data_IF_821750678976
#
_entry.id   IF_821750678976
#
_cell.length_a   1.000
_cell.length_b   1.000
_cell.length_c   1.000
_cell.angle_alpha   90.00
_cell.angle_beta   90.00
_cell.angle_gamma   90.00
#
_symmetry.space_group_name_H-M   'P 1'
#
loop_
_entity.id
_entity.type
_entity.pdbx_description
1 polymer ?
#
# COMPACT_ATOMS: atom_id res chain seq x y z
N UNK A 1 18.41 4.17 16.49
CA UNK A 1 17.14 3.65 16.49
C UNK A 1 16.66 2.82 17.57
N UNK A 2 17.08 1.92 17.86
CA UNK A 2 16.86 0.81 18.62
C UNK A 2 16.71 1.24 20.48
N UNK A 3 18.10 2.30 20.99
CA UNK A 3 18.02 2.82 22.25
C UNK A 3 16.67 3.85 21.68
N UNK A 4 16.73 4.92 20.99
CA UNK A 4 15.22 5.39 20.58
C UNK A 4 13.86 4.93 20.78
N UNK A 5 14.05 3.86 20.44
CA UNK A 5 12.53 3.27 20.34
C UNK A 5 12.41 2.31 21.69
N UNK A 6 13.59 2.37 22.37
CA UNK A 6 13.58 1.74 23.97
C UNK A 6 13.04 0.60 23.81
N UNK A 7 13.22 -0.19 22.84
CA UNK A 7 12.98 -1.59 22.52
C UNK A 7 14.51 -2.74 22.98
N UNK A 8 13.75 -3.40 23.89
CA UNK A 8 15.10 -4.12 24.54
C UNK A 8 14.69 -5.15 23.67
N UNK A 9 15.94 -6.05 22.88
CA UNK A 9 16.12 -7.16 22.61
C UNK A 9 16.32 -8.29 23.64
N UNK A 10 14.89 -8.18 24.09
CA UNK A 10 15.01 -10.20 24.49
C UNK A 10 14.73 -11.26 23.73
N UNK A 11 15.04 -12.01 23.83
CA UNK A 11 15.96 -13.02 22.72
C UNK A 11 14.24 -13.96 22.11
N UNK A 12 13.32 -13.74 22.73
CA UNK A 12 11.99 -14.22 22.68
C UNK A 12 10.62 -12.73 22.09
N UNK A 13 11.61 -11.27 21.56
CA UNK A 13 10.51 -11.05 21.47
C UNK A 13 10.35 -11.07 19.55
N UNK A 14 9.15 -11.94 19.65
CA UNK A 14 8.86 -12.76 17.88
C UNK A 14 7.70 -11.77 17.74
N UNK A 15 8.36 -11.28 16.37
CA UNK A 15 7.73 -10.86 15.53
C UNK A 15 6.11 -9.94 15.40
N UNK A 16 6.21 -9.73 16.89
CA UNK A 16 4.47 -9.77 16.63
C UNK A 16 3.49 -8.33 15.31
N UNK A 17 4.80 -7.40 14.96
CA UNK A 17 4.17 -6.01 14.10
C UNK A 17 4.01 -6.76 12.64
N UNK A 18 4.62 -7.65 12.25
CA UNK A 18 4.42 -7.93 10.62
C UNK A 18 3.17 -8.84 10.91
N UNK A 19 2.87 -9.77 11.98
CA UNK A 19 1.71 -10.53 11.75
C UNK A 19 0.34 -9.94 12.17
N UNK A 20 0.63 -8.69 12.28
CA UNK A 20 -0.78 -8.00 12.17
C UNK A 20 -1.61 -7.96 11.27
N UNK A 21 -2.86 -9.18 10.98
CA UNK A 21 -3.77 -9.18 10.35
C UNK A 21 -4.54 -7.91 9.80
N UNK A 22 -4.75 -7.09 10.85
CA UNK A 22 -5.56 -5.91 10.70
C UNK A 22 -4.47 -4.93 9.67
N UNK A 23 -2.99 -4.88 9.68
CA UNK A 23 -2.38 -4.30 8.85
C UNK A 23 -2.62 -4.89 7.76
N UNK A 24 -2.12 -6.42 7.49
CA UNK A 24 -2.36 -6.86 6.19
C UNK A 24 -3.71 -6.30 5.42
N UNK A 25 -4.82 -6.54 5.82
CA UNK A 25 -6.26 -6.28 5.53
C UNK A 25 -6.65 -4.87 5.02
N UNK A 26 -5.46 -4.04 5.78
CA UNK A 26 -5.70 -2.39 5.63
C UNK A 26 -5.14 -2.33 4.62
N UNK A 27 -3.83 -3.15 4.37
CA UNK A 27 -3.13 -2.87 3.02
C UNK A 27 -4.39 -3.21 1.87
N UNK A 28 -4.40 -4.49 1.99
CA UNK A 28 -5.65 -4.60 0.92
C UNK A 28 -6.66 -4.00 0.74
N UNK A 29 -7.42 -3.67 1.82
CA UNK A 29 -8.50 -2.57 1.03
C UNK A 29 -8.16 -0.89 0.34
N UNK A 30 -7.11 -0.44 0.36
CA UNK A 30 -6.16 0.48 -0.41
C UNK A 30 -6.03 -0.30 -1.98
N UNK A 31 -6.25 -1.41 -2.02
CA UNK A 31 -5.76 -1.73 -3.79
C UNK A 31 -7.24 -1.71 -3.91
N UNK A 32 -8.38 -1.96 -2.86
CA UNK A 32 -9.91 -1.88 -3.75
C UNK A 32 -10.20 -0.38 -3.65
N UNK A 33 -9.55 0.68 -3.34
CA UNK A 33 -10.12 2.00 -3.78
C UNK A 33 -9.40 2.05 -5.93
N UNK A 34 -8.34 1.35 -5.78
CA UNK A 34 -8.12 1.42 -6.99
C UNK A 34 -9.01 0.46 -8.67
N UNK A 35 -9.87 0.14 -8.13
CA UNK A 35 -10.89 -0.72 -8.53
C UNK A 35 -12.09 0.11 -8.79
N UNK A 36 -12.57 1.08 -8.08
CA UNK A 36 -13.85 1.86 -7.92
C UNK A 36 -12.94 3.05 -8.75
N UNK A 37 -11.98 3.16 -9.29
CA UNK A 37 -11.61 4.13 -10.27
C UNK A 37 -12.29 4.19 -11.61
N UNK A 38 -12.24 3.15 -12.60
CA UNK A 38 -13.19 3.14 -13.86
C UNK A 38 -14.90 3.36 -13.57
N UNK A 39 -15.32 2.71 -12.41
CA UNK A 39 -17.06 3.33 -12.05
C UNK A 39 -16.66 4.82 -11.86
N UNK A 40 -15.97 5.47 -11.09
CA UNK A 40 -16.27 7.04 -11.50
C UNK A 40 -16.04 7.61 -12.32
N UNK A 41 -14.79 6.97 -13.22
CA UNK A 41 -14.37 8.13 -14.64
C UNK A 41 -15.40 7.29 -15.99
N UNK A 42 -16.36 6.34 -15.14
CA UNK A 42 -17.25 6.05 -16.28
C UNK A 42 -16.77 5.33 -17.44
N UNK A 43 -15.91 4.32 -17.58
CA UNK A 43 -15.09 3.51 -18.10
C UNK A 43 -15.80 2.25 -18.00
N UNK A 44 -15.27 1.39 -18.72
CA UNK A 44 -14.95 -0.12 -18.84
C UNK A 44 -13.85 -0.55 -18.02
N UNK A 45 -13.76 -1.30 -17.28
CA UNK A 45 -12.83 -2.05 -16.42
C UNK A 45 -12.15 -2.87 -17.24
N UNK A 46 -10.62 -1.53 -17.40
CA UNK A 46 -9.72 -2.47 -17.99
C UNK A 46 -8.68 -2.75 -16.34
N UNK A 47 -8.16 -4.15 -16.29
CA UNK A 47 -7.59 -4.68 -15.24
C UNK A 47 -5.96 -4.14 -15.47
N UNK A 48 -5.24 -3.39 -16.73
CA UNK A 48 -4.42 -2.91 -16.53
C UNK A 48 -3.85 -1.53 -16.99
N UNK A 49 -4.99 -0.91 -16.69
CA UNK A 49 -5.54 0.67 -16.62
C UNK A 49 -5.07 1.34 -17.66
N UNK A 50 -5.39 0.79 -18.79
CA UNK A 50 -4.81 0.96 -20.37
C UNK A 50 -5.38 2.64 -20.73
N UNK A 51 -5.13 2.72 -22.50
CA UNK A 51 -5.33 4.10 -23.09
C UNK A 51 -6.46 4.65 -22.88
N UNK A 52 -7.52 4.04 -22.38
CA UNK A 52 -8.58 4.83 -22.06
C UNK A 52 -8.81 5.25 -20.75
N UNK A 53 -8.98 4.93 -19.52
CA UNK A 53 -8.59 5.08 -18.43
C UNK A 53 -7.64 6.10 -17.69
N UNK A 54 -6.95 6.56 -18.73
CA UNK A 54 -5.40 7.26 -18.65
C UNK A 54 -6.75 9.04 -19.27
N UNK A 55 -7.08 8.62 -20.67
CA UNK A 55 -7.84 9.56 -21.60
C UNK A 55 -9.08 10.06 -20.73
N UNK A 56 -10.30 9.78 -19.88
CA UNK A 56 -11.25 9.51 -19.14
C UNK A 56 -10.57 10.57 -18.31
N UNK A 57 -9.65 9.84 -17.56
CA UNK A 57 -9.47 10.91 -16.31
C UNK A 57 -8.38 12.16 -16.55
N UNK A 58 -7.08 12.24 -17.59
CA UNK A 58 -7.10 13.39 -18.40
C UNK A 58 -8.00 14.68 -18.87
N UNK A 59 -9.17 13.57 -19.47
CA UNK A 59 -10.56 14.59 -19.67
C UNK A 59 -11.07 15.06 -18.91
N UNK A 60 -11.14 14.97 -17.57
CA UNK A 60 -11.83 14.89 -16.27
C UNK A 60 -11.28 15.99 -15.93
N UNK A 61 -9.93 16.19 -15.66
CA UNK A 61 -9.03 17.38 -15.57
C UNK A 61 -8.73 18.00 -16.43
N UNK A 62 -9.23 18.20 -17.54
CA UNK A 62 -8.85 19.17 -18.02
C UNK A 62 -9.90 20.18 -18.83
N UNK A 63 -11.52 19.48 -18.35
CA UNK A 63 -12.84 19.88 -17.94
C UNK A 63 -13.09 20.69 -16.93
N UNK A 64 -13.00 20.23 -15.98
CA UNK A 64 -13.08 20.80 -14.42
C UNK A 64 -14.32 20.99 -14.41
N UNK A 65 -14.86 20.07 -14.77
CA UNK A 65 -16.63 20.64 -14.38
C UNK A 65 -17.11 19.80 -13.35
N UNK A 66 -16.15 18.74 -12.86
CA UNK A 66 -16.73 17.66 -12.18
C UNK A 66 -15.97 17.67 -10.55
N UNK A 67 -15.63 19.06 -9.92
CA UNK A 67 -14.83 19.15 -9.34
C UNK A 67 -15.07 18.01 -7.82
N UNK A 68 -15.92 17.13 -7.26
CA UNK A 68 -16.33 15.73 -6.94
C UNK A 68 -15.48 14.80 -7.10
N UNK A 69 -15.71 14.48 -8.25
CA UNK A 69 -14.89 13.18 -9.26
C UNK A 69 -13.40 13.79 -8.79
N UNK A 70 -13.28 14.96 -9.11
CA UNK A 70 -11.50 14.90 -9.10
C UNK A 70 -11.14 14.83 -7.46
N UNK A 71 -11.91 15.36 -6.78
CA UNK A 71 -11.52 15.32 -5.52
C UNK A 71 -11.89 13.86 -4.28
N UNK A 72 -12.55 13.49 -5.14
CA UNK A 72 -12.71 11.69 -4.90
C UNK A 72 -10.99 10.67 -5.52
N UNK A 73 -11.00 10.97 -6.62
CA UNK A 73 -10.18 10.24 -6.93
C UNK A 73 -8.50 10.55 -6.41
N UNK A 74 -7.98 12.22 -6.53
CA UNK A 74 -7.08 12.52 -5.78
C UNK A 74 -7.13 12.03 -4.13
N UNK A 75 -8.18 11.71 -3.47
CA UNK A 75 -8.31 11.23 -2.27
C UNK A 75 -7.96 9.68 -2.32
N UNK A 76 -8.89 8.84 -3.08
CA UNK A 76 -8.18 7.68 -3.38
C UNK A 76 -6.64 7.57 -3.96
N UNK A 77 -5.89 8.20 -4.57
CA UNK A 77 -4.45 8.59 -4.99
C UNK A 77 -3.35 8.59 -3.45
N UNK A 78 -4.46 9.77 -2.63
CA UNK A 78 -3.73 10.29 -1.32
C UNK A 78 -3.84 8.90 -0.26
N UNK A 79 -4.74 8.31 0.00
CA UNK A 79 -5.03 7.52 0.89
C UNK A 79 -3.88 5.95 0.42
N UNK A 80 -3.92 5.36 -0.92
CA UNK A 80 -3.04 4.61 -1.40
C UNK A 80 -1.46 4.69 -1.01
N UNK A 81 -0.98 6.08 -1.83
CA UNK A 81 0.10 6.59 -1.43
C UNK A 81 0.63 6.80 0.06
N UNK A 82 -0.01 7.13 0.79
CA UNK A 82 -0.21 7.18 2.27
C UNK A 82 0.28 5.63 2.79
N UNK A 83 -0.79 4.90 2.24
CA UNK A 83 -0.62 3.38 2.61
C UNK A 83 0.64 3.31 2.44
N UNK A 84 1.10 3.06 0.97
CA UNK A 84 2.47 2.60 0.53
C UNK A 84 3.57 3.18 1.14
N UNK A 85 3.75 3.66 1.47
CA UNK A 85 4.27 5.14 2.47
C UNK A 85 4.90 3.90 3.95
N UNK A 86 3.76 4.15 4.60
CA UNK A 86 3.49 3.45 6.00
C UNK A 86 4.02 2.72 5.84
N UNK A 87 3.71 1.18 5.00
CA UNK A 87 4.33 -0.05 4.93
C UNK A 87 5.43 0.01 4.63
N UNK A 88 5.88 0.79 3.29
CA UNK A 88 7.94 0.38 2.91
C UNK A 88 8.66 0.76 4.19
N UNK A 89 7.95 1.90 4.92
CA UNK A 89 9.16 2.52 6.31
C UNK A 89 8.68 1.96 7.18
N UNK A 90 7.78 0.95 7.45
CA UNK A 90 7.81 -0.14 8.15
C UNK A 90 8.50 -0.97 8.33
N UNK A 91 8.53 -1.57 7.05
CA UNK A 91 9.55 -2.84 6.25
C UNK A 91 11.15 -2.61 6.81
N UNK A 92 11.02 -1.19 7.02
CA UNK A 92 12.41 -0.61 6.70
C UNK A 92 13.01 -0.62 8.01
N UNK A 93 11.79 -0.42 8.92
CA UNK A 93 12.46 0.10 10.17
C UNK A 93 12.75 -1.58 11.02
N UNK A 94 11.85 -2.45 10.30
CA UNK A 94 11.90 -3.83 11.09
C UNK A 94 12.87 -4.68 10.63
N UNK A 95 13.62 -4.15 9.74
CA UNK A 95 15.09 -5.00 8.59
C UNK A 95 16.22 -4.20 9.61
N UNK A 96 15.97 -2.91 10.07
CA UNK A 96 17.03 -2.05 10.85
C UNK A 96 16.84 -2.89 11.87
N UNK A 97 15.95 -3.16 12.83
CA UNK A 97 15.36 -3.56 13.97
C UNK A 97 15.51 -5.26 14.38
N UNK A 98 15.32 -5.93 13.07
CA UNK A 98 16.24 -7.81 13.22
C UNK A 98 17.26 -7.83 12.57
N UNK A 99 17.82 -6.86 11.58
CA UNK A 99 18.68 -6.96 10.96
C UNK A 99 18.56 -8.09 9.67
N UNK A 100 19.38 -7.86 8.41
CA UNK A 100 19.32 -8.30 7.29
C UNK A 100 18.36 -9.84 7.07
N UNK A 101 19.28 -10.51 7.79
CA UNK A 101 19.06 -12.05 7.88
C UNK A 101 18.20 -12.58 8.76
N UNK A 102 17.93 -12.15 9.75
CA UNK A 102 16.74 -12.66 10.41
C UNK A 102 15.48 -11.83 10.01
N UNK A 103 15.61 -11.06 9.47
CA UNK A 103 14.47 -10.27 8.48
C UNK A 103 14.15 -10.88 7.77
N UNK A 104 15.15 -11.89 7.18
CA UNK A 104 14.85 -12.73 5.77
C UNK A 104 14.36 -14.20 6.10
N UNK A 105 15.36 -14.27 7.42
CA UNK A 105 15.36 -16.16 7.91
C UNK A 105 13.92 -16.40 8.35
N UNK A 106 13.36 -14.93 9.55
CA UNK A 106 12.12 -15.68 10.02
C UNK A 106 10.73 -15.08 9.05
N UNK A 107 10.92 -15.54 7.48
CA UNK A 107 10.21 -15.60 6.47
C UNK A 107 9.15 -16.37 6.91
N UNK A 108 7.89 -15.98 6.94
CA UNK A 108 6.49 -16.85 6.62
C UNK A 108 6.35 -16.90 4.91
N UNK A 109 6.05 -17.75 4.30
CA UNK A 109 6.53 -17.64 2.49
C UNK A 109 4.85 -17.29 2.50
N UNK A 110 4.52 -16.76 3.29
CA UNK A 110 2.86 -16.11 2.41
C UNK A 110 2.39 -14.61 3.05
N UNK A 111 3.25 -13.90 4.23
CA UNK A 111 2.61 -12.40 4.37
C UNK A 111 3.94 -11.24 3.92
N UNK A 112 5.41 -11.68 3.45
CA UNK A 112 6.06 -10.69 2.85
C UNK A 112 5.90 -10.95 1.52
N UNK A 113 5.77 -12.19 0.87
CA UNK A 113 5.18 -12.01 -0.32
C UNK A 113 3.74 -11.26 -0.28
N UNK A 114 2.67 -11.67 -0.14
CA UNK A 114 1.56 -10.47 -0.24
C UNK A 114 1.54 -9.00 0.09
N UNK A 115 2.43 -8.38 0.92
CA UNK A 115 2.48 -6.88 1.26
C UNK A 115 3.74 -6.48 -0.16
N UNK A 116 4.38 -6.89 -0.41
CA UNK A 116 5.11 -7.12 -1.95
C UNK A 116 4.50 -7.17 -2.59
N UNK A 117 3.68 -7.90 -3.28
CA UNK A 117 3.01 -8.23 -4.54
C UNK A 117 1.67 -7.48 -3.78
N UNK A 118 1.39 -6.26 -2.73
CA UNK A 118 -0.09 -5.80 -2.64
C UNK A 118 1.14 -4.18 -2.81
N UNK A 119 1.85 -4.28 -3.04
CA UNK A 119 2.62 -2.77 -3.39
C UNK A 119 3.47 -2.94 -4.45
N UNK A 120 4.71 -3.71 -5.01
CA UNK A 120 5.58 -3.78 -5.74
C UNK A 120 5.21 -4.29 -6.83
N UNK A 121 3.90 -5.23 -7.17
CA UNK A 121 3.50 -5.30 -8.39
C UNK A 121 2.77 -4.71 -9.04
N UNK A 122 3.16 -4.13 -10.40
CA UNK A 122 2.32 -3.23 -11.06
C UNK A 122 0.51 -3.50 -11.26
#
# INVERSE_FOLDING_TARGET
>A
LKTQLRMKASSDSEMFCFRSKGLIEMAKQSKDLRDRVPEILGVEVDPMGGPIMQESAMGLYREKRSSEKIHLLQAFQGVESAVKRFFFNYKQLLIIMMGSLEARANRVPESDDLLTQIFLEP
#
